data_IF_654944452830
#
_entry.id   IF_654944452830
#
_cell.length_a   1.000
_cell.length_b   1.000
_cell.length_c   1.000
_cell.angle_alpha   90.00
_cell.angle_beta   90.00
_cell.angle_gamma   90.00
#
_symmetry.space_group_name_H-M   'P 1'
#
loop_
_entity.id
_entity.type
_entity.pdbx_description
1 polymer ?
#
# COMPACT_ATOMS: atom_id res chain seq x y z
N UNK A 1 -1.34 -17.88 -1.05
CA UNK A 1 -3.01 -18.48 -1.00
C UNK A 1 -3.97 -18.68 -2.64
N UNK A 2 -3.39 -18.53 -3.61
CA UNK A 2 -4.04 -18.15 -4.78
C UNK A 2 -5.05 -16.81 -4.81
N UNK A 3 -4.80 -16.31 -4.21
CA UNK A 3 -4.95 -14.61 -4.55
C UNK A 3 -4.06 -13.99 -5.78
N UNK A 4 -3.85 -14.77 -6.87
CA UNK A 4 -3.04 -14.30 -8.13
C UNK A 4 -4.06 -12.54 -9.04
N UNK A 5 -5.43 -13.24 -8.88
CA UNK A 5 -5.78 -12.09 -9.79
C UNK A 5 -7.03 -10.98 -8.85
N UNK A 6 -6.88 -11.22 -7.60
CA UNK A 6 -7.56 -9.86 -6.51
C UNK A 6 -6.96 -8.85 -7.28
N UNK A 7 -7.77 -7.54 -7.02
CA UNK A 7 -7.22 -6.18 -7.78
C UNK A 7 -7.85 -5.24 -6.67
N UNK A 8 -8.17 -6.13 -5.12
CA UNK A 8 -8.61 -5.14 -4.26
C UNK A 8 -7.66 -4.12 -3.73
N UNK A 9 -6.15 -4.83 -3.97
CA UNK A 9 -4.82 -4.35 -3.01
C UNK A 9 -4.43 -3.44 -3.47
N UNK A 10 -4.33 -3.44 -4.76
CA UNK A 10 -3.67 -1.74 -5.17
C UNK A 10 -4.85 -0.47 -5.58
N UNK A 11 -5.84 -0.71 -5.62
CA UNK A 11 -7.23 -0.13 -5.74
C UNK A 11 -7.31 0.25 -3.98
N UNK A 12 -6.91 -0.09 -3.08
CA UNK A 12 -6.86 0.34 -1.80
C UNK A 12 -5.42 0.59 -1.34
N UNK A 13 -4.94 0.24 -2.15
CA UNK A 13 -3.31 1.33 -1.56
C UNK A 13 -3.27 2.40 -2.82
N UNK A 14 -3.78 2.81 -3.38
CA UNK A 14 -3.91 4.19 -4.19
C UNK A 14 -5.16 5.11 -3.48
N UNK A 15 -6.02 4.46 -2.78
CA UNK A 15 -7.14 4.72 -1.87
C UNK A 15 -6.74 5.53 -0.57
N UNK A 16 -5.65 5.19 -0.15
CA UNK A 16 -4.96 4.50 1.42
C UNK A 16 -3.69 5.92 1.47
N UNK A 17 -3.16 5.94 -0.43
CA UNK A 17 -2.39 7.27 0.10
C UNK A 17 -3.08 7.82 -0.49
N UNK A 18 -3.86 8.40 -0.95
CA UNK A 18 -4.57 9.27 -1.29
C UNK A 18 -4.99 10.37 0.07
N UNK A 19 -5.61 9.58 1.15
CA UNK A 19 -6.19 9.69 2.11
C UNK A 19 -4.79 10.11 2.91
N UNK A 20 -3.82 9.37 3.09
CA UNK A 20 -2.31 10.08 3.78
C UNK A 20 -1.56 10.78 3.38
N UNK A 21 -2.34 11.56 2.45
CA UNK A 21 -2.03 12.92 1.88
C UNK A 21 -0.34 12.42 0.87
N UNK A 22 -0.72 11.90 0.08
CA UNK A 22 0.27 11.49 -1.26
C UNK A 22 0.06 13.17 -1.42
N UNK A 23 1.00 13.83 -2.52
CA UNK A 23 0.72 14.72 -3.53
C UNK A 23 0.31 14.81 -4.55
N UNK A 24 0.46 13.28 -4.98
CA UNK A 24 -0.70 12.33 -5.94
C UNK A 24 -0.37 11.68 -6.10
N UNK A 25 -1.32 10.67 -6.70
CA UNK A 25 -1.78 9.27 -6.76
C UNK A 25 -2.26 9.25 -8.33
N UNK A 26 -1.70 7.49 -8.56
CA UNK A 26 -2.49 7.35 -9.56
C UNK A 26 -2.82 5.68 -9.56
N UNK A 27 -4.03 5.22 -11.01
CA UNK A 27 -4.48 3.83 -10.60
C UNK A 27 -4.47 3.45 -12.10
N UNK A 28 -3.69 2.85 -12.20
CA UNK A 28 -3.24 2.41 -13.88
C UNK A 28 -4.03 0.91 -14.02
N UNK A 29 -4.40 0.66 -15.29
CA UNK A 29 -4.72 -0.38 -15.98
C UNK A 29 -3.27 -0.94 -17.08
N UNK A 30 -2.91 -1.90 -16.77
CA UNK A 30 -2.46 -2.92 -18.21
C UNK A 30 -1.06 -2.07 -18.37
N UNK A 31 -0.53 -1.85 -17.19
CA UNK A 31 1.27 -1.39 -17.13
C UNK A 31 2.15 -2.66 -17.10
N UNK A 32 2.86 -2.42 -17.84
CA UNK A 32 3.76 -3.41 -18.05
C UNK A 32 3.42 -4.73 -19.07
N UNK A 33 1.76 -5.12 -18.84
CA UNK A 33 1.45 -6.44 -19.63
C UNK A 33 0.43 -6.25 -20.44
N UNK A 34 0.12 -5.14 -20.59
CA UNK A 34 -1.09 -4.86 -21.31
C UNK A 34 -2.08 -5.11 -21.32
N UNK A 35 -3.54 -4.23 -21.93
CA UNK A 35 -4.80 -4.06 -21.71
C UNK A 35 -5.05 -5.38 -21.11
N UNK A 36 -5.94 -5.47 -19.73
CA UNK A 36 -6.73 -6.95 -19.21
C UNK A 36 -5.92 -7.32 -17.83
N UNK A 37 -4.21 -7.05 -17.67
CA UNK A 37 -3.86 -8.26 -17.17
C UNK A 37 -2.92 -7.51 -16.36
N UNK A 38 -3.10 -6.35 -15.65
CA UNK A 38 -2.84 -5.96 -14.23
C UNK A 38 -3.50 -4.29 -13.92
N UNK A 39 -3.45 -4.63 -13.08
CA UNK A 39 -4.55 -3.06 -11.73
C UNK A 39 -3.07 -2.76 -11.30
N UNK A 40 -2.93 -1.47 -11.18
CA UNK A 40 -1.49 -0.97 -9.93
C UNK A 40 -1.74 0.33 -9.54
N UNK A 41 -1.51 1.12 -8.67
CA UNK A 41 -1.41 2.18 -8.04
C UNK A 41 0.19 2.60 -8.08
N UNK A 42 0.31 4.02 -8.02
CA UNK A 42 1.50 4.77 -7.49
C UNK A 42 1.30 6.01 -6.76
N UNK A 43 2.31 6.13 -6.19
CA UNK A 43 2.02 7.27 -4.93
C UNK A 43 3.54 8.07 -5.33
N UNK A 44 2.75 9.71 -5.29
CA UNK A 44 4.25 10.35 -5.08
C UNK A 44 4.07 11.53 -3.95
N UNK A 45 5.06 11.62 -2.49
CA UNK A 45 4.84 12.95 -1.79
C UNK A 45 6.21 13.59 -1.59
N UNK A 46 5.72 15.09 -1.71
CA UNK A 46 6.93 16.08 -2.09
C UNK A 46 7.23 16.14 -0.27
N UNK A 47 8.59 16.43 -0.20
CA UNK A 47 9.33 16.76 1.44
C UNK A 47 9.89 18.31 0.50
N UNK A 48 8.58 19.29 1.00
CA UNK A 48 9.32 20.70 0.64
C UNK A 48 9.63 21.44 1.84
N UNK A 49 10.01 20.83 2.86
CA UNK A 49 10.77 21.37 3.92
C UNK A 49 9.58 21.83 5.05
N UNK A 50 8.13 21.94 4.95
CA UNK A 50 7.11 22.38 5.87
C UNK A 50 6.68 21.09 7.00
N UNK A 51 6.18 21.50 7.94
CA UNK A 51 5.64 20.70 9.37
C UNK A 51 4.64 19.92 8.70
N UNK A 52 4.01 20.52 7.64
CA UNK A 52 2.51 19.46 7.13
C UNK A 52 3.42 18.55 5.58
N UNK A 53 4.43 18.79 5.18
CA UNK A 53 4.98 17.80 4.67
C UNK A 53 5.20 16.44 5.52
N UNK A 54 6.15 17.17 6.87
CA UNK A 54 6.63 16.07 7.69
C UNK A 54 5.79 15.20 8.02
N UNK A 55 3.99 15.39 8.65
CA UNK A 55 3.62 15.24 8.98
C UNK A 55 2.89 13.62 8.08
N UNK A 56 3.10 14.40 6.24
CA UNK A 56 2.33 13.87 5.00
C UNK A 56 3.43 12.49 4.92
N UNK A 57 4.86 12.46 5.06
CA UNK A 57 5.54 11.57 5.03
C UNK A 57 5.50 11.11 5.89
N UNK A 58 5.27 11.06 6.86
CA UNK A 58 5.48 10.19 8.15
C UNK A 58 3.97 9.39 7.98
N UNK A 59 2.67 10.13 7.34
CA UNK A 59 1.59 8.46 7.21
C UNK A 59 2.22 7.83 5.77
N UNK A 60 2.34 8.56 4.77
CA UNK A 60 2.10 7.99 3.14
C UNK A 60 3.40 7.02 3.48
N UNK A 61 4.46 7.13 4.09
CA UNK A 61 6.07 6.32 3.98
C UNK A 61 5.47 5.14 4.61
N UNK A 62 4.66 5.04 5.85
CA UNK A 62 4.14 3.81 6.52
C UNK A 62 3.41 3.06 6.02
N UNK A 63 2.05 3.68 5.61
CA UNK A 63 1.15 3.36 4.99
C UNK A 63 1.20 2.47 3.46
N UNK A 64 1.77 3.04 2.59
CA UNK A 64 2.26 2.90 1.43
C UNK A 64 3.05 1.31 1.26
N UNK A 65 4.08 0.89 2.17
CA UNK A 65 4.91 -0.11 2.38
C UNK A 65 3.95 -1.26 3.16
N UNK A 66 3.19 -0.81 4.21
CA UNK A 66 2.53 -1.03 4.94
C UNK A 66 1.49 -1.72 4.83
N UNK A 67 0.65 -1.43 3.96
CA UNK A 67 -0.31 -2.66 2.78
C UNK A 67 0.13 -3.69 2.13
N UNK A 68 1.76 -3.00 1.86
CA UNK A 68 2.11 -4.28 0.67
C UNK A 68 2.47 -5.63 1.82
N UNK A 69 2.84 -5.30 3.19
CA UNK A 69 2.98 -6.25 3.85
C UNK A 69 1.75 -7.01 4.66
N UNK A 70 0.70 -5.94 5.10
CA UNK A 70 -0.82 -7.01 5.05
C UNK A 70 -1.59 -7.83 3.98
N UNK A 71 -1.15 -7.24 2.82
CA UNK A 71 -1.06 -8.26 1.48
C UNK A 71 -0.52 -9.51 1.58
N UNK A 72 0.41 -9.24 1.58
CA UNK A 72 1.32 -10.90 1.69
C UNK A 72 1.00 -11.31 2.99
N UNK A 73 0.30 -11.03 4.15
CA UNK A 73 0.58 -11.67 5.61
C UNK A 73 -1.06 -12.40 5.20
N UNK A 74 -1.91 -11.18 4.81
CA UNK A 74 -3.12 -12.01 4.27
C UNK A 74 -3.55 -13.26 3.41
N UNK A 75 -2.47 -13.41 2.94
CA UNK A 75 -2.05 -14.52 1.20
C UNK A 75 -1.45 -15.58 2.67
N UNK A 76 -1.31 -15.21 3.38
CA UNK A 76 -0.26 -16.87 4.36
C UNK A 76 1.42 -16.96 4.32
N UNK A 77 1.91 -15.73 4.39
CA UNK A 77 3.14 -15.61 3.94
C UNK A 77 3.79 -15.47 5.56
N UNK A 78 4.63 -16.04 6.33
CA UNK A 78 5.24 -16.45 7.64
C UNK A 78 6.07 -14.68 7.85
N UNK A 79 6.67 -14.37 6.73
CA UNK A 79 7.37 -13.38 7.01
C UNK A 79 6.86 -12.05 7.33
N UNK A 80 5.90 -12.39 6.17
CA UNK A 80 4.84 -10.78 6.42
C UNK A 80 4.33 -10.65 7.72
N UNK A 81 3.46 -11.83 8.48
CA UNK A 81 3.02 -11.97 9.81
C UNK A 81 4.14 -11.33 10.93
N UNK A 82 5.11 -11.99 10.31
CA UNK A 82 5.79 -11.97 11.60
C UNK A 82 6.35 -10.44 11.66
N UNK A 83 6.63 -9.66 10.61
CA UNK A 83 6.89 -7.91 10.55
C UNK A 83 5.84 -7.49 10.69
N UNK A 84 4.62 -7.50 10.77
CA UNK A 84 3.19 -7.12 10.80
C UNK A 84 3.07 -6.88 12.37
N UNK A 85 3.39 -8.36 13.38
CA UNK A 85 3.61 -8.21 14.82
C UNK A 85 4.90 -7.61 15.06
N UNK A 86 5.53 -7.78 14.48
CA UNK A 86 6.96 -7.13 15.29
C UNK A 86 7.11 -5.48 15.40
N UNK A 87 6.18 -4.94 14.19
CA UNK A 87 6.01 -3.32 13.68
C UNK A 87 4.83 -2.83 14.29
N UNK A 88 3.60 -3.82 14.95
CA UNK A 88 2.61 -3.44 15.40
C UNK A 88 1.49 -3.24 14.39
N UNK A 89 2.02 -3.28 13.20
CA UNK A 89 0.34 -3.38 12.46
C UNK A 89 -0.66 -3.76 12.56
N UNK A 90 -1.54 -3.25 12.51
CA UNK A 90 -3.13 -3.09 12.99
C UNK A 90 -4.00 -3.55 11.34
N UNK A 91 -4.12 -4.86 11.78
CA UNK A 91 -4.65 -5.98 10.83
C UNK A 91 -5.67 -6.90 11.65
N UNK A 92 -7.07 -6.41 11.20
CA UNK A 92 -8.22 -7.57 11.68
C UNK A 92 -8.10 -8.87 12.25
N UNK A 93 -7.28 -9.65 11.29
CA UNK A 93 -7.41 -10.81 10.54
C UNK A 93 -5.83 -11.12 11.57
N UNK A 94 -5.16 -10.82 11.80
CA UNK A 94 -3.99 -11.13 12.45
C UNK A 94 -4.03 -10.52 13.58
N UNK A 95 -5.00 -10.68 15.06
CA UNK A 95 -4.76 -10.04 15.95
C UNK A 95 -4.23 -11.43 17.09
#
# INVERSE_FOLDING_TARGET
>A
DGSDAIADWPILNGLLNAVSGATWVAVHHGGGVGIGYSIHAGMVVVADGTDMADKRLELVLNNDPGIGVVRHADAGYEEAIEFAKKHGIKMPSIE
#
